data_IF_241272425392
#
_entry.id   IF_241272425392
#
_cell.length_a   1.000
_cell.length_b   1.000
_cell.length_c   1.000
_cell.angle_alpha   90.00
_cell.angle_beta   90.00
_cell.angle_gamma   90.00
#
_symmetry.space_group_name_H-M   'P 1'
#
loop_
_entity.id
_entity.type
_entity.pdbx_description
1 polymer ?
#
# COMPACT_ATOMS: atom_id res chain seq x y z
N UNK A 1 -17.57 -1.66 -9.05
CA UNK A 1 -18.16 -1.37 -10.54
C UNK A 1 -19.71 -1.03 -10.09
N UNK A 2 -20.22 0.26 -10.29
CA UNK A 2 -21.47 0.88 -9.73
C UNK A 2 -21.17 2.01 -11.29
N UNK A 3 -21.99 1.57 -12.12
CA UNK A 3 -22.05 3.13 -12.67
C UNK A 3 -23.48 3.66 -12.95
N UNK A 4 -23.28 5.07 -12.70
CA UNK A 4 -24.31 5.75 -11.62
C UNK A 4 -25.96 5.44 -12.58
N UNK A 5 -26.01 4.98 -13.99
CA UNK A 5 -27.11 4.61 -14.63
C UNK A 5 -27.19 3.09 -15.16
N UNK A 6 -26.31 2.26 -14.38
CA UNK A 6 -26.23 0.83 -15.42
C UNK A 6 -25.89 -0.11 -14.40
N UNK A 7 -25.14 0.08 -12.65
CA UNK A 7 -24.63 -0.85 -12.03
C UNK A 7 -25.62 -2.23 -11.88
N UNK A 8 -24.70 -2.97 -10.90
CA UNK A 8 -25.39 -4.67 -10.65
C UNK A 8 -26.44 -3.45 -9.42
N UNK A 9 -26.03 -2.76 -8.63
CA UNK A 9 -26.59 -1.73 -7.54
C UNK A 9 -28.11 -1.71 -7.51
N UNK A 10 -28.24 -1.16 -9.05
CA UNK A 10 -29.26 -0.44 -9.53
C UNK A 10 -30.41 -1.55 -9.95
N UNK A 11 -29.78 -3.09 -10.73
CA UNK A 11 -30.43 -4.33 -11.54
C UNK A 11 -31.56 -4.53 -9.99
N UNK A 12 -30.47 -4.69 -9.02
CA UNK A 12 -31.25 -5.57 -7.31
C UNK A 12 -31.82 -4.78 -7.35
N UNK A 13 -31.78 -3.23 -6.97
CA UNK A 13 -32.86 -2.40 -6.45
C UNK A 13 -34.15 -2.07 -7.02
N UNK A 14 -34.18 -2.33 -8.51
CA UNK A 14 -35.53 -2.90 -9.47
C UNK A 14 -36.23 -3.62 -9.24
N UNK A 15 -35.86 -5.19 -8.80
CA UNK A 15 -36.11 -6.12 -7.79
C UNK A 15 -36.29 -6.14 -6.89
N UNK A 16 -35.68 -5.59 -5.77
CA UNK A 16 -36.38 -5.92 -4.00
C UNK A 16 -35.31 -4.38 -4.13
N UNK A 17 -36.68 -3.22 -3.95
CA UNK A 17 -36.26 -1.59 -3.67
C UNK A 17 -36.07 -1.64 -2.45
N UNK A 18 -35.97 -2.74 -1.16
CA UNK A 18 -35.95 -2.32 0.15
C UNK A 18 -33.94 -2.68 0.34
N UNK A 19 -33.71 -3.51 -0.37
CA UNK A 19 -31.86 -3.65 -0.91
C UNK A 19 -31.28 -2.58 -0.18
N UNK A 20 -30.63 -2.39 0.47
CA UNK A 20 -29.32 -1.66 1.22
C UNK A 20 -28.02 -2.30 0.16
N UNK A 21 -27.88 -1.60 -1.30
CA UNK A 21 -26.21 -1.49 -1.84
C UNK A 21 -25.39 -1.03 -1.01
N UNK A 22 -24.38 -1.37 -0.21
CA UNK A 22 -23.42 -0.71 0.24
C UNK A 22 -21.95 -0.82 -0.91
N UNK A 23 -21.49 0.43 -0.94
CA UNK A 23 -20.22 -0.16 -1.52
C UNK A 23 -19.15 -1.04 -0.92
N UNK A 24 -18.48 -1.90 -1.43
CA UNK A 24 -17.25 -2.65 -0.48
C UNK A 24 -16.69 -1.39 0.02
N UNK A 25 -16.26 -1.43 1.31
CA UNK A 25 -14.94 -0.81 2.19
C UNK A 25 -14.17 -0.20 1.70
N UNK A 26 -13.62 -2.04 0.77
CA UNK A 26 -11.99 -1.98 0.24
C UNK A 26 -12.02 -1.45 -0.98
N UNK A 27 -13.47 -1.08 -1.60
CA UNK A 27 -13.50 -0.28 -2.93
C UNK A 27 -13.14 1.69 -2.60
N UNK A 28 -14.14 1.93 -1.39
CA UNK A 28 -13.78 2.83 -1.32
C UNK A 28 -12.37 3.48 -0.56
N UNK A 29 -11.72 2.71 -0.11
CA UNK A 29 -9.68 2.98 -0.29
C UNK A 29 -9.36 3.08 -0.79
N UNK A 30 -9.82 2.21 -2.19
CA UNK A 30 -8.93 2.45 -3.48
C UNK A 30 -8.94 3.54 -4.33
N UNK A 31 -10.73 4.11 -4.13
CA UNK A 31 -10.76 5.45 -4.13
C UNK A 31 -10.02 6.34 -4.19
N UNK A 32 -9.96 6.15 -2.23
CA UNK A 32 -9.28 7.00 -1.64
C UNK A 32 -7.38 7.52 -1.29
N UNK A 33 -6.80 6.22 -2.70
CA UNK A 33 -5.44 6.41 -3.18
C UNK A 33 -5.41 7.18 -4.37
N UNK A 34 -6.55 7.36 -4.72
CA UNK A 34 -6.47 8.39 -6.22
C UNK A 34 -6.18 9.86 -6.16
N UNK A 35 -6.76 10.24 -4.43
CA UNK A 35 -6.23 11.60 -3.54
C UNK A 35 -5.38 11.52 -3.08
N UNK A 36 -4.54 10.80 -3.13
CA UNK A 36 -2.88 10.81 -1.91
C UNK A 36 -2.17 11.83 -2.16
N UNK A 37 -1.91 12.77 -1.21
CA UNK A 37 -1.15 14.19 -1.67
C UNK A 37 -0.25 13.73 -2.40
N UNK A 38 0.55 14.71 -3.52
CA UNK A 38 1.02 14.24 -4.70
C UNK A 38 2.75 13.63 -4.35
N UNK A 39 3.13 13.82 -3.09
CA UNK A 39 4.64 13.14 -2.88
C UNK A 39 4.03 11.75 -2.23
N UNK A 40 2.96 11.47 -1.77
CA UNK A 40 2.94 9.97 -1.30
C UNK A 40 2.16 9.26 -2.73
N UNK A 41 2.10 9.68 -3.65
CA UNK A 41 1.33 8.92 -4.83
C UNK A 41 2.75 9.35 -5.27
N UNK A 42 3.90 9.88 -5.43
CA UNK A 42 4.80 9.80 -6.47
C UNK A 42 5.81 8.00 -5.86
N UNK A 43 5.79 8.72 -4.09
CA UNK A 43 6.63 7.10 -3.84
C UNK A 43 6.16 5.89 -4.22
N UNK A 44 4.76 5.83 -4.36
CA UNK A 44 3.98 4.67 -4.13
C UNK A 44 3.94 4.41 -5.73
N UNK A 45 3.88 5.25 -6.66
CA UNK A 45 4.01 4.97 -7.82
C UNK A 45 5.42 4.55 -8.60
N UNK A 46 6.72 4.81 -7.67
CA UNK A 46 8.01 4.61 -7.72
C UNK A 46 7.97 3.24 -7.30
N UNK A 47 7.76 2.92 -5.97
CA UNK A 47 7.66 1.84 -5.75
C UNK A 47 6.95 0.77 -6.29
N UNK A 48 6.30 0.94 -6.82
CA UNK A 48 5.12 -0.12 -7.73
C UNK A 48 5.61 -0.38 -9.17
N UNK A 49 6.41 0.45 -9.55
CA UNK A 49 7.03 0.40 -11.28
C UNK A 49 8.49 -0.27 -10.77
N UNK A 50 9.16 -0.46 -9.27
CA UNK A 50 10.14 -1.05 -9.24
C UNK A 50 9.71 -2.43 -8.95
N UNK A 51 8.91 -2.73 -7.87
CA UNK A 51 8.21 -4.27 -7.65
C UNK A 51 8.01 -5.20 -9.08
N UNK A 52 7.39 -4.09 -10.14
CA UNK A 52 6.92 -4.92 -11.27
C UNK A 52 7.99 -4.84 -12.09
N UNK A 53 8.84 -4.06 -11.96
CA UNK A 53 10.40 -4.47 -12.74
C UNK A 53 10.94 -5.61 -12.56
N UNK A 54 11.34 -5.52 -10.95
CA UNK A 54 11.24 -7.23 -10.44
C UNK A 54 11.02 -8.56 -11.17
N UNK A 55 9.34 -8.53 -10.10
CA UNK A 55 8.55 -9.14 -10.90
C UNK A 55 8.19 -9.97 -12.30
N UNK A 56 8.07 -8.58 -12.94
CA UNK A 56 7.69 -9.50 -14.55
C UNK A 56 8.57 -10.10 -15.55
N UNK A 57 9.67 -10.76 -14.74
CA UNK A 57 10.81 -11.69 -15.03
C UNK A 57 10.93 -12.69 -13.87
N UNK A 58 10.60 -13.80 -14.12
CA UNK A 58 10.93 -14.89 -13.59
C UNK A 58 12.09 -15.15 -13.18
N UNK A 59 13.00 -15.10 -13.91
CA UNK A 59 14.64 -14.49 -14.31
C UNK A 59 15.22 -13.46 -12.99
N UNK A 60 14.25 -12.34 -13.10
CA UNK A 60 15.33 -11.13 -12.45
C UNK A 60 14.55 -11.02 -11.00
N UNK A 61 13.67 -12.16 -10.85
CA UNK A 61 12.95 -12.38 -9.31
C UNK A 61 13.88 -13.05 -8.69
N UNK A 62 14.19 -14.37 -9.78
CA UNK A 62 15.55 -15.44 -8.64
C UNK A 62 16.50 -14.87 -8.75
N UNK A 63 17.17 -13.64 -9.26
CA UNK A 63 18.33 -13.39 -9.90
C UNK A 63 18.08 -12.09 -7.91
N UNK A 64 17.18 -11.01 -7.82
CA UNK A 64 16.62 -10.83 -6.96
C UNK A 64 16.60 -11.03 -5.30
N UNK A 65 15.82 -12.75 -5.49
CA UNK A 65 15.67 -13.24 -3.96
C UNK A 65 16.77 -13.77 -3.93
N UNK A 66 18.11 -14.41 -4.68
CA UNK A 66 19.41 -14.61 -4.66
C UNK A 66 20.47 -13.68 -4.10
N UNK A 67 20.48 -12.88 -4.46
CA UNK A 67 21.06 -11.51 -3.65
C UNK A 67 20.39 -11.18 -2.63
N UNK A 68 18.79 -11.07 -2.13
CA UNK A 68 18.62 -11.11 -0.68
C UNK A 68 19.21 -12.02 0.46
N UNK A 69 19.41 -13.02 0.08
CA UNK A 69 20.01 -14.29 0.47
C UNK A 69 21.29 -13.84 0.92
N UNK A 70 22.29 -13.66 -0.23
CA UNK A 70 23.76 -13.14 0.01
C UNK A 70 23.92 -12.08 1.11
N UNK A 71 23.49 -10.94 0.92
CA UNK A 71 22.80 -10.02 1.83
C UNK A 71 22.45 -10.13 2.96
N UNK A 72 21.77 -11.25 3.34
CA UNK A 72 21.09 -12.07 4.44
C UNK A 72 20.11 -11.02 5.43
N UNK A 73 19.25 -10.60 3.69
CA UNK A 73 17.73 -10.10 4.40
C UNK A 73 17.10 -11.13 5.25
N UNK A 74 16.44 -10.70 6.28
CA UNK A 74 15.02 -11.43 6.85
C UNK A 74 14.19 -11.92 5.55
N UNK A 75 13.69 -10.67 4.71
CA UNK A 75 12.70 -10.95 4.11
C UNK A 75 13.58 -11.26 2.42
N UNK A 76 13.39 -12.29 1.77
CA UNK A 76 13.83 -12.74 0.69
C UNK A 76 13.03 -12.73 -0.78
N UNK A 77 11.61 -12.08 -0.48
CA UNK A 77 10.33 -12.34 -1.51
C UNK A 77 9.39 -10.92 -1.37
N UNK A 78 9.87 -10.16 -2.78
CA UNK A 78 8.98 -8.93 -2.83
C UNK A 78 7.88 -9.71 -3.51
N UNK A 79 6.50 -9.32 -2.61
CA UNK A 79 4.70 -9.54 -3.34
C UNK A 79 5.01 -8.87 -4.51
N UNK A 80 3.85 -9.97 -5.36
CA UNK A 80 3.47 -8.81 -6.71
C UNK A 80 2.26 -8.06 -6.55
N UNK A 81 2.63 -6.66 -6.52
CA UNK A 81 1.72 -5.97 -7.26
C UNK A 81 0.55 -6.15 -7.64
N UNK A 82 -0.58 -6.36 -7.53
CA UNK A 82 -1.88 -6.40 -8.66
C UNK A 82 -2.83 -5.05 -7.89
N UNK A 83 -3.35 -4.45 -9.29
CA UNK A 83 -4.10 -3.29 -9.03
C UNK A 83 -5.35 -3.10 -8.04
N UNK A 84 -5.92 -4.53 -7.93
CA UNK A 84 -7.24 -4.93 -7.60
C UNK A 84 -7.50 -5.06 -5.95
N UNK A 85 -6.08 -5.02 -5.17
CA UNK A 85 -6.14 -5.24 -3.70
C UNK A 85 -5.30 -4.54 -2.64
N UNK A 86 -6.14 -3.44 -2.30
CA UNK A 86 -5.20 -2.57 -0.96
C UNK A 86 -4.94 -2.94 -0.44
N UNK A 87 -5.25 -3.86 0.23
CA UNK A 87 -4.63 -4.98 1.48
C UNK A 87 -3.33 -5.46 1.23
N UNK A 88 -3.15 -5.73 -0.13
CA UNK A 88 -1.35 -5.94 -0.23
C UNK A 88 -0.57 -4.66 0.03
N UNK A 89 -0.97 -3.92 -0.38
CA UNK A 89 -0.05 -2.70 -0.79
C UNK A 89 0.72 -2.23 0.70
N UNK A 90 0.01 -2.43 1.64
CA UNK A 90 0.96 -2.07 2.88
C UNK A 90 1.90 -3.14 2.77
N UNK A 91 1.89 -4.54 2.88
CA UNK A 91 2.82 -5.51 2.39
C UNK A 91 3.44 -5.59 1.55
N UNK A 92 3.13 -4.85 0.57
CA UNK A 92 4.32 -4.46 -0.39
C UNK A 92 5.44 -3.51 -0.21
N UNK A 93 4.54 -1.73 0.62
CA UNK A 93 5.69 -1.03 0.51
C UNK A 93 6.72 -2.09 2.02
N UNK A 94 5.89 -2.37 2.91
CA UNK A 94 6.90 -2.66 4.27
C UNK A 94 8.11 -3.70 3.63
N UNK A 95 7.49 -5.07 3.01
CA UNK A 95 8.92 -5.20 1.95
C UNK A 95 9.67 -4.55 1.55
N UNK A 96 9.23 -3.30 0.77
CA UNK A 96 10.12 -2.46 -0.12
C UNK A 96 11.08 -2.09 0.86
N UNK A 97 10.59 -1.63 1.90
CA UNK A 97 10.98 -0.62 2.67
C UNK A 97 12.08 -1.46 3.44
N UNK A 98 11.82 -2.89 4.30
CA UNK A 98 12.57 -4.21 4.06
C UNK A 98 13.74 -4.16 3.68
N UNK A 99 13.98 -4.48 2.17
CA UNK A 99 14.72 -4.57 1.00
C UNK A 99 15.13 -3.70 0.60
N UNK A 100 15.10 -2.04 1.17
CA UNK A 100 15.04 -1.31 0.06
C UNK A 100 17.17 -1.12 -0.37
N UNK A 101 17.90 -1.63 0.47
CA UNK A 101 18.94 -1.59 0.01
C UNK A 101 19.53 -2.57 -1.17
N UNK A 102 19.07 -3.89 -1.02
CA UNK A 102 19.05 -4.92 -1.86
C UNK A 102 18.33 -4.29 -3.12
N UNK A 103 17.80 -4.00 -2.84
CA UNK A 103 16.66 -3.32 -4.37
C UNK A 103 17.50 -2.05 -4.97
N UNK A 104 18.05 -1.23 -4.32
CA UNK A 104 18.41 -0.54 -4.82
C UNK A 104 19.81 -1.05 -5.54
N UNK A 105 20.67 -1.41 -5.28
CA UNK A 105 21.98 -2.38 -5.62
C UNK A 105 21.25 -3.13 -7.00
N UNK A 106 20.14 -3.80 -7.16
CA UNK A 106 19.79 -4.90 -7.67
C UNK A 106 19.53 -3.67 -9.03
N UNK A 107 18.82 -2.86 -8.65
CA UNK A 107 18.25 -1.87 -9.81
C UNK A 107 19.97 -0.72 -10.00
N UNK A 108 20.56 -0.62 -9.51
CA UNK A 108 21.43 -0.13 -10.05
C UNK A 108 22.40 -0.80 -11.07
N UNK A 109 22.57 -2.39 -10.60
CA UNK A 109 22.87 -3.29 -11.76
C UNK A 109 22.36 -3.17 -13.03
N UNK A 110 21.20 -2.94 -12.89
CA UNK A 110 20.84 -3.30 -13.98
C UNK A 110 20.32 -1.48 -14.84
N UNK A 111 21.23 -0.81 -13.95
CA UNK A 111 20.67 0.41 -14.91
C UNK A 111 19.58 1.10 -14.80
N UNK A 112 18.55 0.73 -13.92
CA UNK A 112 16.99 1.36 -13.83
C UNK A 112 17.36 2.72 -13.15
N UNK A 113 16.16 3.36 -14.18
CA UNK A 113 16.63 4.59 -13.37
C UNK A 113 16.21 4.89 -12.18
N UNK A 114 15.05 4.44 -11.15
CA UNK A 114 14.46 4.68 -9.68
C UNK A 114 15.49 4.97 -8.99
N UNK A 115 16.87 3.60 -9.44
CA UNK A 115 17.75 3.46 -8.62
C UNK A 115 18.55 4.44 -7.15
N UNK A 116 18.07 5.90 -7.57
CA UNK A 116 18.82 6.57 -6.92
C UNK A 116 18.10 7.18 -6.05
N UNK A 117 16.65 6.80 -6.23
CA UNK A 117 15.35 7.13 -4.99
C UNK A 117 15.68 6.73 -3.88
N UNK A 118 16.07 5.64 -3.72
CA UNK A 118 16.44 4.95 -2.29
C UNK A 118 17.82 5.21 -2.03
N UNK A 119 19.13 6.41 -2.36
CA UNK A 119 19.70 6.97 -1.78
C UNK A 119 19.00 7.85 -0.99
N UNK A 120 17.77 8.61 -0.89
CA UNK A 120 16.95 10.01 -0.59
C UNK A 120 16.85 9.64 1.03
N UNK A 121 17.56 9.92 1.25
CA UNK A 121 16.86 9.92 3.25
C UNK A 121 15.26 10.49 2.99
N UNK A 122 14.57 11.19 2.33
CA UNK A 122 13.29 12.00 2.64
C UNK A 122 12.69 10.92 1.85
N UNK A 123 12.73 9.88 0.80
CA UNK A 123 12.25 9.30 -0.29
C UNK A 123 11.92 8.13 1.24
N UNK A 124 12.80 7.39 1.72
CA UNK A 124 12.84 6.09 2.38
C UNK A 124 11.90 6.42 3.92
N UNK A 125 12.21 7.93 4.65
CA UNK A 125 11.04 8.18 5.57
C UNK A 125 9.48 7.81 4.88
N UNK A 126 9.34 8.52 3.86
CA UNK A 126 8.35 8.56 3.41
C UNK A 126 7.45 7.39 3.09
N UNK A 127 8.47 6.39 2.74
CA UNK A 127 8.50 4.82 2.06
C UNK A 127 7.82 3.79 3.71
N UNK A 128 8.91 4.25 4.58
CA UNK A 128 8.68 3.91 5.85
C UNK A 128 6.88 4.05 6.75
N UNK A 129 6.74 5.66 6.63
CA UNK A 129 5.53 6.52 7.15
C UNK A 129 4.27 5.36 6.26
N UNK A 130 4.82 5.25 4.80
CA UNK A 130 3.58 4.71 4.13
C UNK A 130 3.58 3.59 4.85
N UNK A 131 4.43 2.44 5.01
CA UNK A 131 4.46 0.98 5.24
C UNK A 131 3.46 1.50 6.37
N UNK A 132 4.17 1.51 7.56
CA UNK A 132 3.05 1.54 8.67
C UNK A 132 1.63 2.65 8.78
N UNK A 133 1.55 3.32 7.90
CA UNK A 133 0.11 3.71 7.82
C UNK A 133 -0.89 2.70 7.69
N UNK A 134 -0.55 1.98 6.47
CA UNK A 134 -1.25 1.17 5.58
C UNK A 134 -1.40 -0.03 6.13
N UNK A 135 0.01 -0.41 7.37
CA UNK A 135 0.00 -1.88 8.03
C UNK A 135 -0.99 -1.17 9.31
N UNK A 136 -1.01 0.01 9.72
CA UNK A 136 -2.18 0.48 10.57
C UNK A 136 -3.79 0.28 10.30
N UNK A 137 -4.08 0.98 9.17
CA UNK A 137 -5.33 1.04 8.61
C UNK A 137 -5.61 -0.37 7.95
N UNK A 138 -4.85 -1.57 7.91
CA UNK A 138 -4.81 -3.15 7.38
C UNK A 138 -5.38 -3.58 9.05
N UNK A 139 -4.82 -3.34 10.32
CA UNK A 139 -4.97 -4.08 11.41
C UNK A 139 -6.56 -3.47 11.73
N UNK A 140 -7.10 -2.21 11.71
CA UNK A 140 -8.14 -1.79 12.14
C UNK A 140 -9.31 -2.12 11.15
N UNK A 141 -9.15 -2.87 9.81
CA UNK A 141 -9.83 -3.54 8.83
C UNK A 141 -10.27 -4.51 8.54
N UNK A 142 -9.08 -5.43 9.92
CA UNK A 142 -8.80 -6.66 9.38
C UNK A 142 -9.33 -7.75 10.84
N UNK A 143 -9.77 -6.57 11.90
CA UNK A 143 -10.41 -7.42 13.08
C UNK A 143 -11.54 -7.69 13.26
N UNK A 144 -11.65 -9.02 13.32
CA UNK A 144 -12.92 -9.76 13.32
C UNK A 144 -13.94 -9.36 14.11
N UNK A 145 -14.84 -8.63 13.50
CA UNK A 145 -16.46 -8.63 14.18
C UNK A 145 -16.52 -6.92 13.72
N UNK A 146 -15.84 -6.13 12.53
CA UNK A 146 -15.95 -4.75 12.72
C UNK A 146 -17.19 -4.57 11.59
N UNK A 147 -18.26 -4.33 12.32
CA UNK A 147 -19.35 -3.73 11.24
C UNK A 147 -19.23 -2.04 10.46
N UNK A 148 -20.15 -2.05 9.41
CA UNK A 148 -19.93 -0.89 8.37
C UNK A 148 -19.55 0.36 9.29
N UNK A 149 -20.19 0.41 10.15
CA UNK A 149 -20.14 2.23 10.81
C UNK A 149 -18.65 2.04 11.30
N UNK A 150 -18.57 0.97 12.32
CA UNK A 150 -16.96 0.43 12.89
C UNK A 150 -15.93 1.41 11.70
N UNK A 151 -15.99 0.54 10.68
CA UNK A 151 -15.05 1.10 9.54
C UNK A 151 -15.40 2.14 9.23
N UNK A 152 -16.63 2.67 9.07
CA UNK A 152 -16.23 3.97 8.38
C UNK A 152 -15.98 5.15 9.94
N UNK A 153 -16.20 5.07 11.10
CA UNK A 153 -15.29 5.78 12.32
C UNK A 153 -14.17 5.82 12.09
N UNK A 154 -13.48 4.45 11.85
CA UNK A 154 -12.18 4.31 12.33
C UNK A 154 -11.50 5.26 11.07
N UNK A 155 -12.27 5.11 9.45
CA UNK A 155 -11.70 5.82 8.84
C UNK A 155 -12.08 7.37 8.87
N UNK A 156 -12.84 8.00 9.50
CA UNK A 156 -12.96 9.44 9.69
C UNK A 156 -11.94 9.34 10.80
N UNK A 157 -11.63 9.02 11.53
CA UNK A 157 -10.80 9.42 12.73
C UNK A 157 -9.66 9.13 12.27
N UNK A 158 -9.17 8.31 11.65
CA UNK A 158 -7.91 8.52 10.57
C UNK A 158 -7.57 9.78 9.85
N UNK A 159 -8.90 9.87 9.02
CA UNK A 159 -9.08 11.25 8.18
C UNK A 159 -8.66 12.44 9.02
N UNK A 160 -8.68 12.11 10.41
CA UNK A 160 -8.85 13.56 11.30
C UNK A 160 -7.30 13.47 12.03
N UNK A 161 -6.74 12.21 12.34
CA UNK A 161 -5.32 12.03 12.57
C UNK A 161 -4.68 12.91 11.40
N UNK A 162 -4.59 12.83 10.10
CA UNK A 162 -4.60 12.99 9.13
C UNK A 162 -4.34 14.65 8.66
N UNK A 163 -5.22 15.02 9.11
CA UNK A 163 -5.80 16.60 9.13
C UNK A 163 -4.97 17.75 9.97
N UNK A 164 -5.04 17.05 11.25
CA UNK A 164 -5.12 17.72 12.09
C UNK A 164 -3.14 17.63 13.05
N UNK A 165 -2.96 16.87 12.66
CA UNK A 165 -1.31 16.41 12.94
C UNK A 165 -1.06 16.69 14.80
N UNK A 166 -1.95 16.41 15.18
CA UNK A 166 -2.25 16.32 16.95
C UNK A 166 -1.72 14.65 17.23
N UNK A 167 -0.88 14.78 17.85
CA UNK A 167 -0.33 13.65 18.57
C UNK A 167 -0.22 12.45 17.37
N UNK A 168 1.00 12.29 16.59
CA UNK A 168 1.64 11.17 16.62
C UNK A 168 2.34 10.50 17.49
N UNK A 169 1.76 9.40 17.86
CA UNK A 169 2.26 9.08 18.73
C UNK A 169 3.58 7.72 17.86
N UNK A 170 4.92 7.69 18.07
CA UNK A 170 5.95 7.19 17.56
C UNK A 170 5.29 5.85 17.46
N UNK A 171 4.74 5.30 18.90
CA UNK A 171 4.44 4.16 19.26
C UNK A 171 3.68 3.32 18.04
N UNK A 172 2.88 4.10 16.85
CA UNK A 172 2.00 3.43 16.40
C UNK A 172 2.85 3.85 14.55
N UNK A 173 4.40 3.95 14.73
CA UNK A 173 4.83 4.11 13.60
C UNK A 173 6.12 3.67 13.94
N UNK A 174 6.66 1.96 13.95
CA UNK A 174 7.80 1.46 14.69
C UNK A 174 8.90 1.81 13.32
N UNK A 175 8.54 1.85 12.16
CA UNK A 175 9.44 1.65 10.95
C UNK A 175 10.27 3.33 10.74
N UNK A 176 9.63 4.68 11.48
CA UNK A 176 10.28 6.13 11.82
C UNK A 176 11.15 5.86 13.10
N UNK A 177 11.56 5.16 14.13
CA UNK A 177 12.44 5.18 15.23
C UNK A 177 13.92 4.53 15.40
N UNK A 178 14.11 4.20 13.94
CA UNK A 178 15.27 3.52 13.28
C UNK A 178 15.97 3.99 12.16
#
# INVERSE_FOLDING_TARGET
MLGRKSGFGVLVKADAPHIIVTHCVLHRHALATKILPPKLAEVLKIVVECVNYVRNSATKHRIFNELCKEMGSEIEVLLYHCNVRWLSRGKVLYRVFAMHVELALFLREHQHCHADYFKNSEFILILAYMADIFAALNQQMQGGGINIIEAEENLKAFQKSYRYGTNVNFANFPLLDD
#
